data_IF_616507334867
#
_entry.id   IF_616507334867
#
_cell.length_a   1.000
_cell.length_b   1.000
_cell.length_c   1.000
_cell.angle_alpha   90.00
_cell.angle_beta   90.00
_cell.angle_gamma   90.00
#
_symmetry.space_group_name_H-M   'P 1'
#
loop_
_entity.id
_entity.type
_entity.pdbx_description
1 polymer ?
#
# COMPACT_ATOMS: atom_id res chain seq x y z
N UNK A 1 -0.77 -4.45 3.28
CA UNK A 1 -1.39 -5.07 2.57
C UNK A 1 -2.28 -4.62 1.92
N UNK A 2 -2.86 -3.11 2.04
CA UNK A 2 -3.93 -2.32 1.52
C UNK A 2 -3.71 -1.65 0.53
N UNK A 3 -2.32 -1.22 -0.23
CA UNK A 3 -1.93 -1.11 -1.15
C UNK A 3 -2.17 -1.71 -2.63
N UNK A 4 -2.28 -3.35 -2.58
CA UNK A 4 -2.45 -4.48 -3.64
C UNK A 4 -4.01 -3.92 -4.14
N UNK A 5 -5.14 -4.16 -3.31
CA UNK A 5 -5.82 -3.78 -4.46
C UNK A 5 -6.31 -2.67 -4.77
N UNK A 6 -5.44 -1.40 -3.94
CA UNK A 6 -5.73 -0.19 -5.21
C UNK A 6 -4.02 -0.13 -6.48
N UNK A 7 -3.29 -1.00 -5.86
CA UNK A 7 -2.46 -0.98 -7.25
C UNK A 7 -3.43 -1.95 -8.63
N UNK A 8 -3.84 -2.85 -8.21
CA UNK A 8 -5.15 -3.35 -9.20
C UNK A 8 -6.31 -2.46 -9.66
N UNK A 9 -6.85 -1.67 -9.22
CA UNK A 9 -7.98 -0.84 -9.69
C UNK A 9 -7.15 0.38 -9.93
N UNK A 10 -5.76 0.98 -9.74
CA UNK A 10 -5.26 1.70 -10.90
C UNK A 10 -4.67 0.71 -12.12
N UNK A 11 -4.72 -0.17 -12.31
CA UNK A 11 -3.90 -0.76 -13.54
C UNK A 11 -5.46 -0.78 -14.07
N UNK A 12 -6.36 -1.52 -13.64
CA UNK A 12 -8.04 -2.01 -14.15
C UNK A 12 -8.49 -0.25 -15.01
N UNK A 13 -8.44 0.86 -14.29
CA UNK A 13 -8.69 1.97 -14.43
C UNK A 13 -7.90 2.67 -15.41
N UNK A 14 -6.56 2.53 -15.56
CA UNK A 14 -5.23 2.90 -16.54
C UNK A 14 -6.32 2.15 -18.08
N UNK A 15 -6.07 0.68 -18.30
CA UNK A 15 -6.69 -0.19 -19.15
C UNK A 15 -8.14 0.25 -20.02
N UNK A 16 -8.99 0.60 -18.57
CA UNK A 16 -10.42 1.51 -19.18
C UNK A 16 -10.10 2.32 -20.04
N UNK A 17 -9.67 3.47 -19.51
CA UNK A 17 -9.54 4.97 -20.43
C UNK A 17 -8.31 4.46 -21.39
N UNK A 18 -7.67 3.77 -21.26
CA UNK A 18 -6.72 3.91 -22.99
C UNK A 18 -7.63 3.17 -23.66
N UNK A 19 -8.82 2.29 -23.33
CA UNK A 19 -9.37 1.08 -24.07
C UNK A 19 -8.79 0.27 -24.66
N UNK A 20 -8.00 -0.22 -24.05
CA UNK A 20 -6.58 -1.49 -24.36
C UNK A 20 -7.21 -2.53 -23.69
N UNK A 21 -7.13 -3.54 -24.85
CA UNK A 21 -8.05 -4.62 -24.28
C UNK A 21 -6.61 -5.40 -23.11
N UNK A 22 -7.23 -6.47 -22.22
CA UNK A 22 -6.85 -7.01 -21.19
C UNK A 22 -5.92 -8.39 -22.15
N UNK A 23 -4.58 -8.07 -22.39
CA UNK A 23 -4.10 -8.91 -23.25
C UNK A 23 -3.32 -9.30 -22.76
N UNK A 24 -2.22 -10.96 -23.20
CA UNK A 24 -1.21 -11.17 -22.80
C UNK A 24 -0.08 -10.54 -21.99
N UNK A 25 0.87 -9.87 -22.71
CA UNK A 25 1.15 -8.94 -22.16
C UNK A 25 0.73 -7.80 -20.48
N UNK A 26 -0.48 -7.62 -20.86
CA UNK A 26 -1.06 -6.90 -20.01
C UNK A 26 -1.40 -8.15 -18.59
N UNK A 27 -1.67 -9.23 -18.78
CA UNK A 27 -1.13 -10.09 -17.73
C UNK A 27 -0.26 -9.89 -16.75
N UNK A 28 1.17 -9.99 -17.65
CA UNK A 28 2.57 -10.57 -17.54
C UNK A 28 2.50 -8.98 -16.45
N UNK A 29 2.34 -7.95 -17.12
CA UNK A 29 2.41 -6.56 -16.46
C UNK A 29 1.77 -6.45 -15.17
N UNK A 30 0.28 -7.30 -14.94
CA UNK A 30 -0.05 -7.63 -13.79
C UNK A 30 0.59 -7.96 -12.75
N UNK A 31 1.37 -9.23 -13.14
CA UNK A 31 2.30 -10.19 -12.40
C UNK A 31 3.58 -9.12 -11.96
N UNK A 32 3.94 -8.39 -12.42
CA UNK A 32 5.12 -7.43 -12.27
C UNK A 32 4.91 -6.59 -11.29
N UNK A 33 3.44 -5.92 -11.61
CA UNK A 33 2.91 -4.71 -10.77
C UNK A 33 2.94 -5.49 -9.36
N UNK A 34 2.10 -6.47 -8.84
CA UNK A 34 1.90 -6.94 -8.05
C UNK A 34 3.13 -7.30 -6.96
N UNK A 35 4.24 -7.91 -8.06
CA UNK A 35 5.40 -8.19 -7.37
C UNK A 35 6.34 -6.59 -6.92
N UNK A 36 6.38 -5.87 -7.43
CA UNK A 36 6.46 -4.46 -6.69
C UNK A 36 6.25 -3.82 -5.92
N UNK A 37 4.69 -4.06 -5.79
CA UNK A 37 4.04 -2.98 -4.50
C UNK A 37 3.77 -4.46 -3.67
N UNK A 38 4.26 -5.44 -3.88
CA UNK A 38 4.67 -6.40 -2.11
C UNK A 38 5.58 -6.30 -2.04
N UNK A 39 6.35 -5.88 -2.38
CA UNK A 39 8.04 -5.92 -2.51
C UNK A 39 8.44 -4.92 -2.00
N UNK A 40 8.14 -3.28 -1.89
CA UNK A 40 7.28 -1.87 -1.41
C UNK A 40 7.06 -2.14 -0.11
N UNK A 41 6.27 -2.99 0.10
CA UNK A 41 5.59 -3.11 1.30
C UNK A 41 6.04 -4.20 2.32
N UNK A 42 7.00 -4.53 1.92
CA UNK A 42 8.04 -5.84 3.05
C UNK A 42 8.76 -4.79 3.52
N UNK A 43 9.65 -4.17 2.80
CA UNK A 43 10.84 -3.45 2.93
C UNK A 43 10.72 -2.34 3.62
N UNK A 44 8.94 -1.73 3.77
CA UNK A 44 8.43 -0.56 4.62
C UNK A 44 7.69 -1.35 5.91
N UNK A 45 7.38 -2.30 6.12
CA UNK A 45 7.01 -3.23 7.30
C UNK A 45 8.12 -3.52 8.39
N UNK A 46 9.21 -3.97 7.24
CA UNK A 46 10.69 -4.44 8.07
C UNK A 46 11.23 -3.45 8.50
N UNK A 47 11.16 -2.24 7.89
CA UNK A 47 11.86 -0.39 8.60
C UNK A 47 11.55 -0.49 10.16
N UNK A 48 9.96 -0.13 9.52
CA UNK A 48 8.74 -0.02 10.68
C UNK A 48 9.49 -0.67 12.32
N UNK A 49 9.50 -2.11 11.93
CA UNK A 49 9.73 -2.68 12.87
C UNK A 49 11.13 -2.74 13.51
N UNK A 50 12.07 -2.30 12.43
CA UNK A 50 13.35 -2.14 13.18
C UNK A 50 13.45 -1.06 14.14
N UNK A 51 12.53 0.18 14.31
CA UNK A 51 12.23 1.36 14.93
C UNK A 51 11.56 0.64 16.19
N UNK A 52 10.30 -0.35 15.93
CA UNK A 52 10.19 -0.88 17.26
C UNK A 52 11.23 -1.36 18.08
N UNK A 53 12.03 -2.45 17.38
CA UNK A 53 13.11 -3.38 18.02
C UNK A 53 14.00 -2.73 19.06
N UNK A 54 14.24 -1.42 18.36
CA UNK A 54 14.89 -0.15 18.82
C UNK A 54 14.34 0.31 20.42
N UNK A 55 13.06 0.19 20.93
CA UNK A 55 12.25 0.57 21.87
C UNK A 55 11.34 1.46 21.27
N UNK A 56 11.36 1.97 20.14
CA UNK A 56 10.63 3.38 20.08
C UNK A 56 9.13 3.30 19.95
N UNK A 57 8.48 4.12 20.82
CA UNK A 57 6.40 3.72 20.50
C UNK A 57 5.96 3.62 19.09
N UNK A 58 5.43 2.62 18.84
CA UNK A 58 4.51 2.24 17.98
C UNK A 58 4.24 3.25 16.71
N UNK A 59 3.40 4.56 17.40
CA UNK A 59 3.06 5.25 17.05
C UNK A 59 4.03 6.19 16.05
N UNK A 60 5.22 6.51 16.81
CA UNK A 60 6.18 6.94 16.70
C UNK A 60 7.19 6.31 15.21
N UNK A 61 7.17 4.83 15.36
CA UNK A 61 8.08 4.17 14.78
C UNK A 61 7.17 4.36 13.67
N UNK A 62 5.69 3.88 13.41
CA UNK A 62 5.13 4.41 11.72
C UNK A 62 5.37 5.50 11.62
N UNK A 63 5.45 6.42 11.82
CA UNK A 63 5.51 8.19 10.92
C UNK A 63 7.07 8.45 10.38
N UNK A 64 7.27 8.03 11.46
CA UNK A 64 9.01 8.30 10.80
C UNK A 64 9.49 7.37 9.94
N UNK A 65 9.20 6.00 10.46
CA UNK A 65 9.72 4.77 9.43
C UNK A 65 8.89 4.98 7.87
N UNK A 66 7.88 5.33 7.88
CA UNK A 66 7.09 5.67 6.54
C UNK A 66 7.48 6.89 6.28
N UNK A 67 7.90 8.07 6.66
CA UNK A 67 8.21 9.01 6.16
C UNK A 67 9.48 8.86 5.62
N UNK A 68 10.37 8.02 6.16
CA UNK A 68 11.99 8.06 5.71
C UNK A 68 11.94 7.07 4.17
N UNK A 69 10.90 6.54 4.38
CA UNK A 69 10.37 5.36 3.17
C UNK A 69 10.20 6.07 2.25
N UNK A 70 9.06 6.95 2.26
CA UNK A 70 8.34 7.72 1.13
C UNK A 70 9.34 8.20 0.14
N UNK A 71 10.46 8.76 0.60
CA UNK A 71 11.19 9.10 -0.53
C UNK A 71 11.96 7.93 -1.74
N UNK A 72 12.36 7.18 -1.13
CA UNK A 72 12.91 6.10 -2.18
C UNK A 72 11.73 5.20 -2.92
N UNK A 73 10.96 5.26 -2.46
CA UNK A 73 9.16 4.85 -3.00
C UNK A 73 9.06 5.43 -4.04
N UNK A 74 9.00 6.83 -4.27
CA UNK A 74 8.68 7.51 -5.16
C UNK A 74 9.85 7.99 -5.90
N UNK A 75 10.98 8.20 -5.67
CA UNK A 75 12.52 7.35 -6.66
C UNK A 75 11.83 6.37 -7.93
N UNK A 76 11.75 5.37 -7.13
CA UNK A 76 11.69 3.81 -7.86
C UNK A 76 10.45 4.10 -8.73
N UNK A 77 9.22 4.85 -8.40
CA UNK A 77 8.27 5.04 -8.86
C UNK A 77 8.65 5.69 -10.19
N UNK A 78 9.06 6.97 -10.02
CA UNK A 78 9.20 8.06 -11.25
C UNK A 78 10.26 7.18 -12.05
N UNK A 79 11.41 6.59 -11.91
CA UNK A 79 12.79 5.71 -12.48
C UNK A 79 12.12 5.01 -13.31
N UNK A 80 10.67 4.13 -12.81
CA UNK A 80 9.89 3.21 -13.53
C UNK A 80 9.00 3.63 -14.57
N UNK A 81 8.15 4.52 -14.19
CA UNK A 81 7.51 5.52 -14.88
C UNK A 81 8.12 6.35 -16.07
N UNK A 82 9.08 6.32 -16.15
CA UNK A 82 9.71 7.57 -16.68
C UNK A 82 10.80 6.23 -17.78
N UNK A 83 10.99 5.01 -17.03
CA UNK A 83 11.46 3.79 -18.32
C UNK A 83 10.94 3.03 -18.76
N UNK A 84 9.67 3.39 -18.31
CA UNK A 84 8.41 3.08 -19.31
C UNK A 84 7.81 3.81 -20.60
N UNK A 85 8.07 4.65 -20.11
CA UNK A 85 7.55 5.73 -20.85
C UNK A 85 7.80 5.64 -22.56
N UNK A 86 9.18 5.32 -22.88
CA UNK A 86 9.36 4.94 -24.19
C UNK A 86 8.69 4.02 -25.29
N UNK A 87 8.17 2.87 -24.07
CA UNK A 87 7.44 1.55 -25.14
C UNK A 87 6.21 2.07 -25.02
N UNK A 88 5.56 2.76 -24.36
CA UNK A 88 3.88 3.87 -24.16
C UNK A 88 4.18 4.42 -25.86
N UNK A 89 5.23 5.39 -25.69
CA UNK A 89 5.39 6.66 -26.68
C UNK A 89 5.77 5.61 -28.40
N UNK A 90 6.20 4.72 -28.56
CA UNK A 90 7.16 4.22 -29.45
C UNK A 90 5.70 3.16 -29.85
N UNK A 91 5.71 2.58 -29.17
CA UNK A 91 4.89 1.12 -29.22
C UNK A 91 5.51 0.22 -30.28
N UNK A 92 6.53 -0.49 -29.79
CA UNK A 92 7.75 -1.39 -30.02
C UNK A 92 6.84 -2.46 -30.16
N UNK A 93 6.65 -3.52 -31.47
CA UNK A 93 6.43 -4.40 -31.57
C UNK A 93 7.36 -5.74 -31.60
N UNK A 94 7.19 -6.60 -30.81
CA UNK A 94 9.05 -7.44 -30.69
C UNK A 94 8.26 -8.70 -31.02
N UNK A 95 8.65 -9.66 -32.33
CA UNK A 95 8.03 -10.58 -32.40
C UNK A 95 6.76 -10.54 -32.96
N UNK A 96 5.75 -9.74 -33.06
CA UNK A 96 4.66 -9.76 -33.40
C UNK A 96 3.66 -9.29 -32.08
N UNK A 97 4.59 -9.25 -31.06
CA UNK A 97 3.52 -8.65 -29.45
C UNK A 97 4.30 -7.29 -29.20
N UNK A 98 3.04 -6.38 -28.85
CA UNK A 98 2.94 -5.25 -28.31
C UNK A 98 2.64 -5.50 -26.78
N UNK A 99 4.13 -5.03 -26.86
CA UNK A 99 4.46 -4.54 -25.10
C UNK A 99 3.59 -3.33 -24.55
N UNK A 100 2.91 -2.86 -25.06
CA UNK A 100 2.29 -1.37 -24.69
C UNK A 100 1.09 -1.44 -23.55
N UNK A 101 0.30 -2.47 -23.30
CA UNK A 101 -0.25 -2.89 -22.67
C UNK A 101 -0.03 -3.06 -21.64
N UNK A 102 1.02 -3.66 -21.09
CA UNK A 102 2.27 -4.88 -20.08
C UNK A 102 2.68 -2.56 -19.50
N UNK A 103 3.14 -2.15 -20.44
CA UNK A 103 3.77 -0.82 -19.81
C UNK A 103 2.59 0.00 -18.93
N UNK A 104 1.32 0.12 -19.71
CA UNK A 104 0.30 0.52 -19.30
C UNK A 104 -0.38 0.17 -17.88
N UNK A 105 -0.39 -1.23 -17.65
CA UNK A 105 -0.63 -1.33 -16.31
C UNK A 105 0.70 -1.17 -15.61
N UNK A 106 1.47 -1.59 -15.55
CA UNK A 106 2.72 -1.18 -14.82
C UNK A 106 2.53 0.43 -13.81
N UNK A 107 2.42 1.06 -15.22
CA UNK A 107 2.66 2.57 -14.92
C UNK A 107 1.05 3.10 -14.18
N UNK A 108 0.12 2.54 -14.48
CA UNK A 108 -1.19 2.81 -13.73
C UNK A 108 -1.39 2.47 -12.39
N UNK A 109 -1.14 1.54 -12.63
CA UNK A 109 -0.98 0.54 -11.11
C UNK A 109 -0.13 1.10 -10.07
N UNK A 110 1.79 1.61 -11.07
CA UNK A 110 2.47 2.31 -9.79
C UNK A 110 1.78 3.42 -9.40
N UNK A 111 1.48 4.25 -10.54
CA UNK A 111 1.48 5.30 -10.06
C UNK A 111 0.34 5.67 -9.03
N UNK A 112 -0.79 4.89 -9.42
CA UNK A 112 -1.86 5.04 -7.92
C UNK A 112 -1.34 4.51 -7.07
N UNK A 113 -0.54 3.41 -6.94
CA UNK A 113 -0.25 2.95 -5.87
C UNK A 113 0.97 3.61 -5.17
N UNK A 114 1.70 4.29 -5.52
CA UNK A 114 2.53 5.18 -4.96
C UNK A 114 1.74 6.00 -4.49
N UNK A 115 1.16 7.12 -5.18
CA UNK A 115 0.17 8.07 -4.64
C UNK A 115 -0.66 7.71 -3.43
N UNK A 116 -0.94 6.93 -3.18
CA UNK A 116 -2.35 6.39 -2.37
C UNK A 116 -1.42 5.97 -0.85
N UNK A 117 -0.52 5.13 -1.77
CA UNK A 117 0.64 5.04 -0.35
C UNK A 117 1.19 6.51 0.28
N UNK A 118 1.49 7.21 -0.55
CA UNK A 118 1.63 8.49 0.04
C UNK A 118 0.59 9.23 1.05
N UNK A 119 -0.36 9.26 0.18
CA UNK A 119 -1.66 9.48 1.20
C UNK A 119 -2.19 8.91 2.50
N UNK A 120 -2.47 7.67 2.21
CA UNK A 120 -2.59 6.86 3.52
C UNK A 120 -1.73 6.59 4.47
N UNK A 121 -0.22 6.84 4.57
CA UNK A 121 1.00 6.80 5.23
C UNK A 121 0.28 7.90 6.52
N UNK A 122 0.20 9.03 6.05
CA UNK A 122 0.19 10.20 7.46
C UNK A 122 -1.65 10.07 7.54
N UNK A 123 -2.85 9.58 6.61
CA UNK A 123 -4.12 9.38 7.30
C UNK A 123 -3.74 8.23 8.17
N UNK A 124 -3.19 6.75 7.66
CA UNK A 124 -3.32 5.60 9.00
C UNK A 124 -2.73 6.14 10.16
N UNK A 125 -1.44 7.08 10.19
CA UNK A 125 -0.89 7.40 11.32
C UNK A 125 -2.43 8.12 12.20
N UNK A 126 -2.67 8.99 11.98
CA UNK A 126 -3.87 9.45 12.51
C UNK A 126 -5.05 9.02 12.76
N UNK A 127 -5.87 7.96 12.11
CA UNK A 127 -6.65 6.79 12.05
C UNK A 127 -6.17 6.05 13.38
N UNK A 128 -5.58 5.70 13.37
CA UNK A 128 -4.88 4.64 14.15
C UNK A 128 -4.81 4.94 15.66
N UNK A 129 -4.38 6.46 15.78
CA UNK A 129 -5.07 6.91 17.40
C UNK A 129 -6.39 6.84 18.12
N UNK A 130 -7.24 7.03 16.78
CA UNK A 130 -8.70 7.31 17.04
C UNK A 130 -9.40 5.57 17.01
N UNK A 131 -8.92 4.65 16.49
CA UNK A 131 -9.16 3.22 16.75
C UNK A 131 -9.14 2.73 17.81
N UNK A 132 -7.76 2.86 18.57
CA UNK A 132 -7.11 2.29 19.13
C UNK A 132 -7.97 3.30 21.30
N UNK A 133 -7.56 4.09 20.64
CA UNK A 133 -8.20 4.90 21.91
C UNK A 133 -9.74 4.72 21.76
N UNK A 134 -10.50 3.91 21.09
CA UNK A 134 -11.97 3.74 20.91
C UNK A 134 -12.28 2.55 21.22
N UNK A 135 -11.16 1.40 20.72
CA UNK A 135 -10.86 0.21 21.18
C UNK A 135 -11.04 0.10 22.67
N UNK A 136 -9.12 0.69 23.22
CA UNK A 136 -9.00 1.18 24.55
C UNK A 136 -10.34 1.46 25.53
N UNK A 137 -11.09 2.54 24.86
CA UNK A 137 -12.02 2.88 26.00
C UNK A 137 -13.33 1.94 25.86
N UNK A 138 -13.85 0.73 25.25
CA UNK A 138 -14.31 -0.05 24.78
C UNK A 138 -13.79 -1.09 25.60
N UNK A 139 -12.70 -1.53 26.04
CA UNK A 139 -12.03 -2.82 26.98
C UNK A 139 -12.12 -2.31 28.13
N UNK A 140 -12.24 -1.29 28.63
CA UNK A 140 -11.90 -0.68 29.69
C UNK A 140 -13.45 -0.05 30.38
N UNK A 141 -14.39 -0.04 29.60
CA UNK A 141 -15.89 0.16 30.07
C UNK A 141 -16.17 -1.77 30.15
N UNK A 142 -15.71 -2.44 29.42
CA UNK A 142 -15.85 -4.12 29.64
C UNK A 142 -15.55 -4.49 31.16
N UNK A 143 -14.36 -4.04 31.36
CA UNK A 143 -13.52 -4.47 32.64
C UNK A 143 -13.77 -3.41 33.46
N UNK A 144 -14.53 -2.74 33.49
CA UNK A 144 -15.27 -1.61 34.50
C UNK A 144 -16.49 -2.53 35.14
N UNK A 145 -17.25 -2.67 34.16
CA UNK A 145 -18.39 -3.61 34.00
C UNK A 145 -18.20 -4.95 35.01
N UNK A 146 -17.43 -5.62 34.95
CA UNK A 146 -17.13 -6.91 35.20
C UNK A 146 -16.54 -6.65 36.92
N UNK A 147 -15.71 -5.84 37.19
CA UNK A 147 -15.52 -5.63 38.26
C UNK A 147 -16.94 -4.74 39.23
N UNK A 148 -18.00 -4.51 38.70
CA UNK A 148 -18.88 -3.88 39.29
C UNK A 148 -19.93 -4.74 39.61
N UNK A 149 -19.93 -6.56 39.70
CA UNK A 149 -20.50 -7.53 40.34
C UNK A 149 -20.08 -7.50 41.44
N UNK A 150 -20.21 -6.74 42.81
CA UNK A 150 -20.27 -7.21 43.79
C UNK A 150 -20.68 -8.70 44.26
N UNK A 151 -19.97 -9.85 44.96
CA UNK A 151 -19.84 -10.65 45.38
C UNK A 151 -21.41 -10.99 46.02
N UNK A 152 -22.84 -11.00 45.70
CA UNK A 152 -24.54 -11.21 46.47
C UNK A 152 -24.55 -12.31 46.34
N UNK A 153 -23.58 -13.74 47.34
CA UNK A 153 -24.25 -14.12 47.52
C UNK A 153 -23.16 -15.53 48.66
N UNK A 154 -23.63 -15.11 49.48
CA UNK A 154 -23.01 -15.45 51.05
C UNK A 154 -23.55 -15.17 51.68
N UNK A 155 -25.27 -16.03 52.11
CA UNK A 155 -25.44 -16.16 53.35
C UNK A 155 -26.73 -17.30 52.92
#
# INVERSE_FOLDING_TARGET
MVALPFALAGATWTLFFTKTDFDQPAAIGLLLLIGIVVNNGIVMIEHINGYRRAGMPREEAMVRGGRERLRPILMTAITTLMGLTPIVVQRPALAGVYYYSMALVIMGGLAVSAFLTSVLLPTTACLSEDIFAWIGRIAARAVRFRRRRPLRNAA
#
